data_IF_697116695570
#
_entry.id   IF_697116695570
#
_cell.length_a   1.000
_cell.length_b   1.000
_cell.length_c   1.000
_cell.angle_alpha   90.00
_cell.angle_beta   90.00
_cell.angle_gamma   90.00
#
_symmetry.space_group_name_H-M   'P 1'
#
loop_
_entity.id
_entity.type
_entity.pdbx_description
1 polymer ?
#
# COMPACT_ATOMS: atom_id res chain seq x y z
N UNK A 1 -7.16 16.09 -0.91
CA UNK A 1 -7.65 17.79 -1.20
C UNK A 1 -6.51 17.01 -2.17
N UNK A 2 -5.16 17.33 -2.46
CA UNK A 2 -4.53 18.19 -3.58
C UNK A 2 -3.71 16.90 -4.47
N UNK A 3 -3.75 15.73 -3.76
CA UNK A 3 -3.49 14.32 -4.41
C UNK A 3 -4.84 13.72 -5.31
N UNK A 4 -6.00 14.32 -4.79
CA UNK A 4 -7.39 13.56 -5.74
C UNK A 4 -7.57 14.94 -6.97
N UNK A 5 -6.80 16.24 -6.57
CA UNK A 5 -7.08 16.79 -8.06
C UNK A 5 -5.59 17.23 -8.73
N UNK A 6 -4.70 16.12 -8.98
CA UNK A 6 -4.02 15.76 -9.78
C UNK A 6 -4.12 15.02 -10.44
N UNK A 7 -3.24 14.65 -11.71
CA UNK A 7 -3.69 13.78 -12.98
C UNK A 7 -2.71 12.98 -12.60
N UNK A 8 -1.68 13.33 -12.31
CA UNK A 8 -0.30 12.26 -12.24
C UNK A 8 0.38 12.61 -10.64
N UNK A 9 0.89 11.50 -10.17
CA UNK A 9 1.76 11.64 -8.90
C UNK A 9 3.18 11.17 -9.15
N UNK A 10 3.99 11.58 -8.89
CA UNK A 10 5.77 11.85 -8.97
C UNK A 10 6.35 10.98 -8.03
N UNK A 11 7.74 10.26 -8.06
CA UNK A 11 8.47 9.82 -6.96
C UNK A 11 9.87 9.77 -7.79
N UNK A 12 10.32 10.61 -8.04
CA UNK A 12 11.96 10.79 -8.76
C UNK A 12 13.18 9.99 -7.63
N UNK A 13 12.59 9.75 -7.02
CA UNK A 13 13.92 9.28 -5.93
C UNK A 13 15.68 9.09 -6.97
N UNK A 14 16.29 9.23 -5.84
CA UNK A 14 17.68 9.56 -6.35
C UNK A 14 18.83 7.97 -6.33
N UNK A 15 18.42 7.08 -5.29
CA UNK A 15 18.57 6.10 -4.91
C UNK A 15 17.57 5.29 -4.40
N UNK A 16 18.22 3.74 -4.87
CA UNK A 16 17.02 2.09 -4.20
C UNK A 16 16.85 2.28 -2.80
N UNK A 17 17.81 3.29 -2.08
CA UNK A 17 17.96 2.88 -0.45
C UNK A 17 16.91 3.99 0.16
N UNK A 18 15.59 4.27 -0.89
CA UNK A 18 15.27 5.51 -0.21
C UNK A 18 13.30 4.84 0.62
N UNK A 19 13.45 4.73 1.93
CA UNK A 19 12.65 3.56 2.43
C UNK A 19 11.09 4.47 2.50
N UNK A 20 10.94 5.80 2.76
CA UNK A 20 10.16 6.53 2.54
C UNK A 20 8.86 6.52 0.85
N UNK A 21 7.28 6.03 1.52
CA UNK A 21 6.67 6.31 0.18
C UNK A 21 5.21 5.99 0.83
N UNK A 22 4.93 6.61 1.91
CA UNK A 22 3.68 6.61 2.24
C UNK A 22 2.35 7.33 1.61
N UNK A 23 2.75 8.14 1.13
CA UNK A 23 2.36 9.21 -0.42
C UNK A 23 2.24 8.89 -1.56
N UNK A 24 3.07 7.53 -1.43
CA UNK A 24 3.04 6.47 -3.00
C UNK A 24 1.76 6.01 -2.55
N UNK A 25 1.53 5.50 -1.49
CA UNK A 25 0.32 3.99 -0.55
C UNK A 25 -1.50 5.00 -1.36
N UNK A 26 -1.10 6.03 -0.70
CA UNK A 26 -2.07 7.20 -0.76
C UNK A 26 -2.62 7.62 -2.39
N UNK A 27 -1.49 7.77 -2.87
CA UNK A 27 -1.75 8.28 -4.11
C UNK A 27 -2.23 6.87 -5.00
N UNK A 28 -1.95 6.12 -5.03
CA UNK A 28 -2.18 4.79 -5.23
C UNK A 28 -3.79 4.09 -4.91
N UNK A 29 -4.34 4.35 -3.89
CA UNK A 29 -5.27 4.18 -2.93
C UNK A 29 -6.20 5.20 -3.89
N UNK A 30 -6.10 6.16 -4.12
CA UNK A 30 -6.65 7.49 -4.73
C UNK A 30 -7.23 7.41 -6.33
N UNK A 31 -6.53 5.92 -6.64
CA UNK A 31 -6.40 5.83 -8.44
C UNK A 31 -5.72 6.83 -9.27
N UNK A 32 -5.05 7.19 -8.77
CA UNK A 32 -3.76 8.00 -9.58
C UNK A 32 -2.83 7.57 -10.03
N UNK A 33 -2.35 7.73 -11.38
CA UNK A 33 -1.39 7.28 -12.31
C UNK A 33 -0.14 8.00 -11.74
N UNK A 34 0.86 6.86 -11.22
CA UNK A 34 2.20 7.01 -10.23
C UNK A 34 3.28 6.87 -11.34
N UNK A 35 4.26 8.10 -11.61
CA UNK A 35 5.15 7.89 -12.40
C UNK A 35 6.49 7.48 -11.17
N UNK A 36 7.50 6.81 -11.18
CA UNK A 36 8.29 6.73 -10.08
C UNK A 36 9.70 5.95 -10.28
N UNK A 37 10.94 6.23 -10.18
CA UNK A 37 12.15 5.82 -10.21
C UNK A 37 12.22 4.50 -9.42
N UNK A 38 12.36 3.28 -9.63
CA UNK A 38 12.61 1.97 -9.52
C UNK A 38 13.30 1.41 -7.90
N UNK A 39 12.92 2.11 -7.33
CA UNK A 39 13.04 1.86 -5.98
C UNK A 39 11.91 0.77 -4.95
N UNK A 40 12.56 -0.23 -3.86
CA UNK A 40 11.83 -0.96 -3.97
C UNK A 40 10.51 -1.49 -3.66
N UNK A 41 9.84 -0.15 -2.64
CA UNK A 41 8.59 -0.47 -3.29
C UNK A 41 7.80 -0.18 -3.86
N UNK A 42 8.13 0.98 -4.67
CA UNK A 42 7.17 1.67 -6.06
C UNK A 42 7.39 0.18 -7.15
N UNK A 43 8.81 -0.83 -6.86
CA UNK A 43 8.84 -1.81 -7.90
C UNK A 43 7.47 -3.17 -7.58
N UNK A 44 7.40 -3.53 -6.42
CA UNK A 44 6.22 -3.60 -5.85
C UNK A 44 4.71 -3.24 -6.27
N UNK A 45 4.10 -1.90 -5.84
CA UNK A 45 3.22 -1.66 -5.60
C UNK A 45 3.31 -0.99 -7.38
N UNK A 46 3.56 -0.78 -8.08
CA UNK A 46 3.34 -0.20 -9.44
C UNK A 46 3.68 -1.74 -10.07
N UNK A 47 3.35 -2.69 -10.03
CA UNK A 47 3.77 -3.87 -11.12
C UNK A 47 2.54 -4.29 -11.21
N UNK A 48 2.45 -5.18 -12.39
CA UNK A 48 1.26 -5.99 -13.18
C UNK A 48 0.53 -4.29 -13.89
N UNK A 49 1.46 -3.41 -13.99
CA UNK A 49 0.94 -2.40 -15.19
C UNK A 49 0.15 -1.13 -13.84
N UNK A 50 0.68 -0.88 -12.93
CA UNK A 50 -0.34 -0.16 -11.48
C UNK A 50 -0.03 0.77 -11.81
N UNK A 51 1.38 1.52 -12.75
CA UNK A 51 1.86 2.82 -12.88
C UNK A 51 3.46 2.70 -14.02
N UNK A 52 4.12 3.72 -13.84
CA UNK A 52 4.76 3.88 -14.84
C UNK A 52 6.40 3.17 -13.86
N UNK A 53 7.72 2.58 -13.89
CA UNK A 53 9.04 2.56 -13.36
C UNK A 53 9.63 3.37 -14.65
N UNK A 54 10.79 4.34 -13.72
CA UNK A 54 11.92 4.84 -14.83
C UNK A 54 12.49 4.57 -14.06
N UNK A 55 14.39 4.54 -14.55
CA UNK A 55 15.33 4.23 -14.68
C UNK A 55 15.84 6.12 -13.77
N UNK A 56 16.46 5.86 -12.77
CA UNK A 56 17.14 6.87 -11.51
C UNK A 56 17.63 7.08 -12.51
N UNK A 57 17.64 9.14 -11.96
CA UNK A 57 18.51 10.24 -12.79
C UNK A 57 17.99 10.14 -14.40
N UNK A 58 17.01 10.07 -14.96
CA UNK A 58 16.19 9.99 -16.24
C UNK A 58 15.29 10.96 -16.02
N UNK A 59 15.43 12.11 -16.13
CA UNK A 59 14.38 13.47 -16.10
C UNK A 59 13.90 13.13 -18.32
N UNK A 60 14.68 12.36 -19.12
CA UNK A 60 13.75 12.74 -20.28
C UNK A 60 13.00 11.17 -19.99
N UNK A 61 12.84 10.36 -19.42
CA UNK A 61 11.76 9.06 -19.38
C UNK A 61 11.09 9.54 -18.47
N UNK A 62 11.04 10.02 -17.42
CA UNK A 62 9.51 11.52 -16.98
C UNK A 62 9.12 11.74 -17.77
N UNK A 63 10.06 12.49 -18.98
CA UNK A 63 8.96 13.34 -19.24
C UNK A 63 8.43 12.80 -20.38
N UNK A 64 9.42 11.73 -20.88
CA UNK A 64 8.33 10.63 -21.66
C UNK A 64 7.18 9.95 -21.15
N UNK A 65 7.27 9.30 -19.84
CA UNK A 65 6.28 8.67 -19.55
C UNK A 65 4.90 9.98 -19.40
N UNK A 66 4.97 11.15 -18.86
CA UNK A 66 4.16 11.88 -19.04
C UNK A 66 3.56 12.40 -19.69
N UNK A 67 4.06 12.25 -21.04
CA UNK A 67 3.19 12.45 -22.65
C UNK A 67 2.55 11.59 -22.91
N UNK A 68 3.23 10.04 -22.76
CA UNK A 68 2.25 9.11 -23.08
C UNK A 68 1.22 9.24 -22.19
N UNK A 69 1.20 9.20 -21.08
CA UNK A 69 -0.08 9.51 -20.19
C UNK A 69 -1.00 10.47 -20.56
N UNK A 70 -0.16 11.62 -21.16
CA UNK A 70 -1.14 12.56 -21.28
C UNK A 70 -1.98 12.56 -22.71
N UNK A 71 -1.37 11.93 -23.66
CA UNK A 71 -1.80 11.77 -25.20
C UNK A 71 -2.65 10.36 -24.59
N UNK A 72 -2.62 9.55 -23.85
CA UNK A 72 -3.10 8.17 -24.34
C UNK A 72 -3.73 8.46 -23.14
N UNK A 73 -5.39 8.61 -23.55
CA UNK A 73 -6.33 7.81 -22.42
C UNK A 73 -6.48 7.00 -22.04
N UNK A 74 -6.65 6.09 -22.96
CA UNK A 74 -6.88 4.98 -22.91
C UNK A 74 -5.59 3.96 -21.96
N UNK A 75 -5.08 4.31 -21.88
CA UNK A 75 -3.35 3.75 -21.08
C UNK A 75 -3.75 4.62 -19.79
N UNK A 76 -4.35 5.85 -19.90
CA UNK A 76 -4.10 6.28 -18.35
C UNK A 76 -5.22 6.04 -17.96
N UNK A 77 -6.67 5.45 -18.07
CA UNK A 77 -7.72 4.55 -17.18
C UNK A 77 -7.66 3.21 -17.09
N UNK A 78 -6.68 2.86 -17.98
CA UNK A 78 -6.01 1.43 -17.76
C UNK A 78 -5.27 1.55 -16.72
N UNK A 79 -4.31 2.28 -16.27
CA UNK A 79 -3.38 2.24 -15.56
C UNK A 79 -3.98 2.67 -13.80
N UNK A 80 -4.98 4.03 -13.81
CA UNK A 80 -5.54 4.53 -12.51
C UNK A 80 -7.02 3.18 -12.38
N UNK A 81 -7.29 2.57 -13.04
CA UNK A 81 -8.65 1.20 -12.70
C UNK A 81 -7.58 0.18 -11.95
N UNK A 82 -6.23 -0.35 -12.94
CA UNK A 82 -5.55 -0.96 -12.21
C UNK A 82 -4.90 -0.80 -10.63
N UNK A 83 -4.74 0.48 -10.87
CA UNK A 83 -3.84 1.19 -9.39
C UNK A 83 -5.31 1.30 -8.09
N UNK A 84 -6.35 1.41 -8.62
CA UNK A 84 -7.40 1.86 -7.65
C UNK A 84 -7.87 0.45 -7.29
N UNK A 85 -7.91 -0.68 -8.48
CA UNK A 85 -7.85 -2.04 -7.81
C UNK A 85 -7.40 -2.37 -6.74
N UNK A 86 -6.11 -2.41 -6.85
CA UNK A 86 -5.02 -2.80 -5.74
C UNK A 86 -5.27 -2.40 -4.84
N UNK A 87 -5.03 -0.57 -4.64
CA UNK A 87 -5.10 0.50 -4.05
C UNK A 87 -6.12 0.06 -2.47
N UNK A 88 -7.04 -1.27 -2.70
CA UNK A 88 -8.73 -1.14 -1.93
C UNK A 88 -8.09 -1.73 -1.16
N UNK A 89 -7.06 -2.92 -1.14
CA UNK A 89 -6.32 -4.01 -0.60
C UNK A 89 -5.54 -2.83 0.60
N UNK A 90 -5.15 -1.86 0.88
CA UNK A 90 -4.37 -0.76 1.46
C UNK A 90 -5.61 0.10 2.11
N UNK A 91 -7.26 -0.05 2.16
CA UNK A 91 -7.59 0.63 3.04
C UNK A 91 -8.13 -0.23 4.86
N UNK A 92 -8.32 0.67 5.41
CA UNK A 92 -7.79 0.78 6.82
C UNK A 92 -8.93 -0.49 7.51
N UNK A 93 -10.20 -0.21 6.87
CA UNK A 93 -11.75 -0.98 7.36
C UNK A 93 -10.96 -2.97 6.35
N UNK A 94 -10.07 -2.72 5.17
CA UNK A 94 -10.01 -4.57 4.69
C UNK A 94 -8.78 -4.85 5.47
N UNK A 95 -8.00 -3.82 5.59
CA UNK A 95 -6.84 -4.21 6.39
C UNK A 95 -6.31 -4.32 8.04
N UNK A 96 -7.81 -3.94 8.87
CA UNK A 96 -8.47 -4.40 9.79
C UNK A 96 -9.19 -5.49 9.90
N UNK A 97 -9.90 -6.00 8.95
CA UNK A 97 -10.61 -7.38 8.90
C UNK A 97 -9.61 -8.41 8.71
N UNK A 98 -8.42 -8.15 7.65
CA UNK A 98 -6.97 -8.94 7.67
C UNK A 98 -6.73 -9.93 8.88
N UNK A 99 -6.61 -8.55 10.29
CA UNK A 99 -6.02 -8.92 11.31
C UNK A 99 -6.42 -9.24 12.40
N UNK A 100 -8.18 -8.88 12.12
CA UNK A 100 -9.34 -9.48 12.99
C UNK A 100 -9.27 -11.00 12.11
N UNK A 101 -9.51 -11.41 11.45
CA UNK A 101 -9.23 -12.49 11.25
C UNK A 101 -7.74 -13.41 11.30
N UNK A 102 -6.65 -12.94 11.13
CA UNK A 102 -5.23 -13.28 11.24
C UNK A 102 -5.30 -13.61 13.33
N UNK A 103 -6.13 -13.12 13.79
CA UNK A 103 -6.61 -13.41 15.11
C UNK A 103 -7.19 -13.98 15.70
N UNK A 104 -8.11 -14.18 14.87
CA UNK A 104 -8.98 -15.25 14.92
C UNK A 104 -8.77 -16.71 15.05
N UNK A 105 -7.84 -16.89 13.96
CA UNK A 105 -6.90 -17.35 13.26
C UNK A 105 -5.95 -18.53 14.35
N UNK A 106 -5.59 -17.78 14.86
CA UNK A 106 -4.43 -17.81 15.91
C UNK A 106 -4.99 -18.13 17.49
N UNK A 107 -5.88 -17.44 17.82
CA UNK A 107 -6.80 -17.80 18.95
C UNK A 107 -7.37 -19.19 19.08
N UNK A 108 -7.83 -19.74 17.38
CA UNK A 108 -8.55 -20.88 17.96
C UNK A 108 -7.75 -21.65 17.32
N UNK A 109 -6.94 -21.89 16.47
CA UNK A 109 -5.76 -22.90 16.19
C UNK A 109 -4.53 -23.16 17.37
N UNK A 110 -4.62 -22.49 18.59
CA UNK A 110 -4.33 -22.68 19.90
C UNK A 110 -5.04 -23.55 20.94
N UNK A 111 -6.50 -23.79 20.66
CA UNK A 111 -7.68 -24.26 21.25
C UNK A 111 -7.18 -25.45 21.01
N UNK A 112 -6.90 -26.05 19.85
CA UNK A 112 -6.68 -27.57 19.32
C UNK A 112 -5.37 -28.14 19.46
N UNK A 113 -4.43 -27.64 20.08
CA UNK A 113 -2.94 -27.68 20.25
C UNK A 113 -2.64 -27.61 21.81
N UNK A 114 -3.26 -27.64 23.06
CA UNK A 114 -2.84 -27.61 24.14
C UNK A 114 -3.43 -28.60 25.17
N UNK A 115 -3.08 -29.85 24.78
CA UNK A 115 -3.65 -30.81 25.69
C UNK A 115 -2.45 -31.40 26.37
N UNK A 116 -1.30 -30.81 26.52
CA UNK A 116 0.14 -31.51 27.10
C UNK A 116 0.43 -30.09 27.77
N UNK A 117 0.46 -30.48 28.97
CA UNK A 117 1.55 -30.10 30.27
C UNK A 117 1.94 -28.51 30.27
N UNK A 118 1.49 -27.96 31.03
CA UNK A 118 2.10 -27.32 31.97
C UNK A 118 2.42 -25.41 32.01
N UNK A 119 1.45 -24.99 31.35
CA UNK A 119 1.39 -23.40 31.88
C UNK A 119 0.48 -23.26 32.42
N UNK A 120 1.09 -22.13 33.20
CA UNK A 120 -0.43 -21.26 34.16
C UNK A 120 -1.30 -20.18 32.67
N UNK A 121 -2.40 -20.75 33.10
CA UNK A 121 -3.50 -19.73 32.62
C UNK A 121 -2.91 -18.34 32.67
N UNK A 122 -2.55 -17.60 31.79
CA UNK A 122 -2.39 -15.62 31.37
C UNK A 122 -4.13 -15.77 30.96
N UNK A 123 -5.35 -15.19 31.77
CA UNK A 123 -6.65 -14.60 31.90
C UNK A 123 -6.03 -13.88 30.79
N UNK A 124 -6.48 -13.87 29.32
CA UNK A 124 -6.81 -12.82 28.14
C UNK A 124 -7.83 -12.07 28.37
N UNK A 125 -8.25 -11.83 29.25
CA UNK A 125 -9.69 -11.05 29.80
C UNK A 125 -9.13 -9.80 30.83
N UNK A 126 -9.07 -8.70 30.69
CA UNK A 126 -8.77 -7.72 31.03
C UNK A 126 -7.26 -7.14 31.54
N UNK A 127 -6.75 -6.15 30.81
CA UNK A 127 -6.43 -4.51 31.07
C UNK A 127 -7.45 -4.29 30.82
N UNK A 128 -8.13 -3.36 31.57
CA UNK A 128 -9.05 -2.19 31.65
C UNK A 128 -7.95 -1.40 30.84
N UNK A 129 -8.81 -0.92 29.45
CA UNK A 129 -8.08 0.09 28.85
C UNK A 129 -8.88 1.45 29.78
N UNK A 130 -7.76 2.47 30.09
CA UNK A 130 -7.83 3.22 30.65
C UNK A 130 -7.60 4.23 29.47
N UNK A 131 -8.88 4.81 28.43
CA UNK A 131 -8.51 5.71 27.79
C UNK A 131 -8.62 6.90 28.08
N UNK A 132 -7.15 7.55 28.12
CA UNK A 132 -6.95 8.39 28.60
C UNK A 132 -7.46 9.78 27.71
N UNK A 133 -8.66 10.62 28.29
CA UNK A 133 -8.82 11.34 27.85
C UNK A 133 -8.41 12.42 27.96
N UNK A 134 -7.87 13.37 26.74
CA UNK A 134 -7.51 14.74 26.73
C UNK A 134 -8.13 15.24 24.94
#
# INVERSE_FOLDING_TARGET
KYLQLSDIYITPYLSKEQAVSGTLSYALASGKVIISTSYRYAEELLADGRGILVDFRDSDAIAKAIKEIYYNKDLRESIEKKAFEYGKNMWWNVVAERYIKLFDEIVNKKIETFSGRGWKKWNLFAPEMNIYSD
#
